data_IF_115848870531
#
_entry.id   IF_115848870531
#
_cell.length_a   1.000
_cell.length_b   1.000
_cell.length_c   1.000
_cell.angle_alpha   90.00
_cell.angle_beta   90.00
_cell.angle_gamma   90.00
#
_symmetry.space_group_name_H-M   'P 1'
#
loop_
_entity.id
_entity.type
_entity.pdbx_description
1 polymer ?
#
# COMPACT_ATOMS: atom_id res chain seq x y z
N UNK A 1 -37.37 0.82 -0.17
CA UNK A 1 -36.08 1.49 -0.98
C UNK A 1 -34.88 0.68 -0.12
N UNK A 2 -33.54 -0.28 -0.58
CA UNK A 2 -33.02 -0.95 -0.47
C UNK A 2 -31.61 -0.09 0.86
N UNK A 3 -31.24 -0.95 1.73
CA UNK A 3 -30.54 0.07 2.60
C UNK A 3 -29.08 -0.61 2.43
N UNK A 4 -28.18 0.25 1.85
CA UNK A 4 -26.60 -0.35 1.97
C UNK A 4 -26.43 0.48 3.33
N UNK A 5 -25.14 -0.52 3.80
CA UNK A 5 -24.36 0.17 4.93
C UNK A 5 -23.10 0.11 4.64
N UNK A 6 -22.04 0.32 4.65
CA UNK A 6 -20.65 0.42 4.40
C UNK A 6 -19.69 1.07 5.63
N UNK A 7 -19.18 0.17 5.83
CA UNK A 7 -18.21 0.51 7.01
C UNK A 7 -17.00 0.62 6.89
N UNK A 8 -16.34 2.38 6.42
CA UNK A 8 -14.90 2.92 6.26
C UNK A 8 -15.22 3.74 4.84
N UNK A 9 -14.75 5.01 5.09
CA UNK A 9 -14.84 6.11 4.08
C UNK A 9 -13.29 6.39 3.23
N UNK A 10 -12.84 5.17 3.12
CA UNK A 10 -11.38 4.88 2.54
C UNK A 10 -11.81 4.80 0.95
N UNK A 11 -10.32 4.17 0.03
CA UNK A 11 -10.64 4.30 -1.37
C UNK A 11 -11.90 3.12 -1.32
N UNK A 12 -11.83 1.75 -0.67
CA UNK A 12 -13.06 0.48 -0.96
C UNK A 12 -14.67 1.37 -1.06
N UNK A 13 -14.62 1.66 0.25
CA UNK A 13 -15.83 2.23 0.98
C UNK A 13 -16.12 3.36 -0.59
N UNK A 14 -15.90 4.76 -0.19
CA UNK A 14 -16.35 5.44 -1.29
C UNK A 14 -16.91 4.64 -2.64
N UNK A 15 -15.61 4.07 -3.61
CA UNK A 15 -16.10 3.76 -4.60
C UNK A 15 -17.01 3.00 -4.57
N UNK A 16 -16.96 2.05 -3.65
CA UNK A 16 -18.43 1.23 -3.74
C UNK A 16 -19.95 2.26 -3.53
N UNK A 17 -19.54 2.72 -2.98
CA UNK A 17 -20.55 3.90 -2.42
C UNK A 17 -21.09 4.95 -3.61
N UNK A 18 -20.14 5.22 -4.39
CA UNK A 18 -20.32 6.10 -5.83
C UNK A 18 -21.00 5.01 -6.55
N UNK A 19 -20.42 3.79 -6.85
CA UNK A 19 -21.25 2.49 -8.04
C UNK A 19 -22.36 1.91 -7.74
N UNK A 20 -22.54 1.72 -6.12
CA UNK A 20 -23.83 1.90 -5.78
C UNK A 20 -25.20 2.77 -5.79
N UNK A 21 -24.73 4.00 -6.14
CA UNK A 21 -25.40 5.07 -6.31
C UNK A 21 -25.64 4.80 -7.72
N UNK A 22 -24.37 4.84 -8.81
CA UNK A 22 -24.36 4.81 -10.16
C UNK A 22 -25.59 3.64 -10.59
N UNK A 23 -25.47 2.38 -9.52
CA UNK A 23 -26.75 1.61 -10.31
C UNK A 23 -27.89 1.33 -9.65
N UNK A 24 -28.39 1.99 -8.31
CA UNK A 24 -29.65 2.39 -7.59
C UNK A 24 -29.87 3.65 -7.17
N UNK A 25 -30.77 4.57 -8.01
CA UNK A 25 -30.70 5.57 -8.01
C UNK A 25 -31.75 6.29 -6.79
N UNK A 26 -32.46 5.13 -6.11
CA UNK A 26 -33.24 5.19 -5.28
C UNK A 26 -32.58 4.51 -3.96
N UNK A 27 -31.71 3.94 -3.54
CA UNK A 27 -31.05 3.87 -2.88
C UNK A 27 -30.89 4.40 -1.82
N UNK A 28 -30.77 3.60 -0.52
CA UNK A 28 -30.58 4.79 0.93
C UNK A 28 -29.13 4.17 0.84
N UNK A 29 -28.02 4.89 0.90
CA UNK A 29 -26.33 4.60 1.15
C UNK A 29 -26.22 5.21 2.03
N UNK A 30 -25.48 4.31 3.35
CA UNK A 30 -24.76 4.95 4.35
C UNK A 30 -23.65 4.56 4.77
N UNK A 31 -22.67 5.63 4.53
CA UNK A 31 -20.97 5.46 5.07
C UNK A 31 -20.95 5.68 6.03
N UNK A 32 -20.37 4.74 7.37
CA UNK A 32 -19.72 4.90 8.55
C UNK A 32 -18.21 5.23 8.69
N UNK A 33 -17.48 6.10 9.16
CA UNK A 33 -16.04 6.47 9.45
C UNK A 33 -16.22 6.72 10.78
N UNK A 34 -14.69 6.59 11.20
CA UNK A 34 -14.15 6.98 12.55
C UNK A 34 -13.24 8.05 12.74
N UNK A 35 -13.15 8.24 11.27
CA UNK A 35 -12.42 9.87 10.96
C UNK A 35 -13.21 10.56 10.30
N UNK A 36 -12.98 11.73 11.32
CA UNK A 36 -13.39 13.26 10.70
C UNK A 36 -13.89 13.64 9.31
N UNK A 37 -13.00 13.26 8.51
CA UNK A 37 -12.63 13.71 6.91
C UNK A 37 -13.00 12.98 5.87
N UNK A 38 -13.67 13.72 4.77
CA UNK A 38 -14.02 13.27 3.98
C UNK A 38 -12.74 12.31 3.34
N UNK A 39 -13.28 11.34 2.57
CA UNK A 39 -12.41 10.73 1.64
C UNK A 39 -10.91 11.47 1.21
N UNK A 40 -9.86 11.00 1.79
CA UNK A 40 -8.76 12.05 1.30
C UNK A 40 -7.62 10.38 1.07
N UNK A 41 -6.45 10.95 -0.43
CA UNK A 41 -5.76 9.95 -0.73
C UNK A 41 -4.79 9.54 0.59
N UNK A 42 -4.66 8.49 1.06
CA UNK A 42 -3.88 7.89 2.05
C UNK A 42 -2.39 7.84 1.13
N UNK A 43 -1.73 7.34 -0.05
CA UNK A 43 -0.51 7.51 -1.06
C UNK A 43 -0.02 8.89 -0.94
N UNK A 44 -1.46 9.90 -0.41
CA UNK A 44 -0.93 11.41 -0.73
C UNK A 44 -0.26 12.15 0.55
N UNK A 45 -0.75 11.14 2.03
CA UNK A 45 0.09 11.83 3.29
C UNK A 45 1.42 11.76 3.34
N UNK A 46 2.48 11.47 2.55
CA UNK A 46 3.72 10.89 2.36
C UNK A 46 4.25 12.57 1.26
N UNK A 47 3.28 12.70 0.67
CA UNK A 47 3.48 14.21 -0.12
C UNK A 47 2.96 15.42 1.01
N UNK A 48 2.12 15.47 1.77
CA UNK A 48 1.74 16.25 2.35
C UNK A 48 3.04 16.92 3.56
N UNK A 49 3.37 15.73 4.30
CA UNK A 49 5.04 16.07 4.88
C UNK A 49 6.08 16.41 4.46
N UNK A 50 6.29 16.72 2.98
CA UNK A 50 7.26 17.17 2.28
C UNK A 50 6.68 18.78 1.59
N UNK A 51 5.53 18.69 1.55
CA UNK A 51 4.81 20.26 1.00
C UNK A 51 4.38 20.37 -0.53
N UNK A 52 4.36 19.66 -1.24
CA UNK A 52 3.92 18.53 -2.49
C UNK A 52 2.28 18.59 -2.80
N UNK A 53 1.62 18.23 -1.92
CA UNK A 53 0.27 18.33 -1.89
C UNK A 53 0.22 18.94 -0.60
N UNK A 54 -1.08 20.16 -0.19
CA UNK A 54 -2.05 20.56 0.84
C UNK A 54 -2.81 19.51 1.11
N UNK A 55 -3.07 19.65 2.92
CA UNK A 55 -4.36 18.26 3.26
C UNK A 55 -5.11 19.27 2.25
N UNK A 56 -5.97 20.11 1.62
CA UNK A 56 -7.27 20.17 1.13
C UNK A 56 -7.02 19.45 -0.44
N UNK A 57 -5.79 19.59 -1.17
CA UNK A 57 -5.58 18.68 -2.33
C UNK A 57 -5.24 17.06 -2.38
N UNK A 58 -4.90 16.79 -1.27
CA UNK A 58 -4.89 15.34 -0.83
C UNK A 58 -6.63 14.58 -0.64
N UNK A 59 -7.83 15.09 -0.59
CA UNK A 59 -9.36 15.32 -0.26
C UNK A 59 -9.38 14.76 -1.86
N UNK A 60 -9.66 13.54 -1.67
CA UNK A 60 -10.14 12.59 -2.96
C UNK A 60 -11.61 13.03 -3.14
N UNK A 61 -12.66 13.41 -2.05
CA UNK A 61 -14.10 13.65 -2.26
C UNK A 61 -13.88 15.58 -1.50
N UNK A 62 -15.04 16.04 -1.82
CA UNK A 62 -14.98 17.12 -0.74
C UNK A 62 -16.10 17.14 -0.17
N UNK A 63 -16.65 17.65 0.94
CA UNK A 63 -17.37 17.42 1.60
C UNK A 63 -18.93 17.36 1.37
N UNK A 64 -19.18 18.14 0.23
CA UNK A 64 -20.29 18.68 -0.41
C UNK A 64 -20.59 17.10 -1.24
N UNK A 65 -19.77 16.45 -1.94
CA UNK A 65 -19.98 15.20 -3.25
C UNK A 65 -21.09 14.35 -1.93
N UNK A 66 -20.92 14.09 -0.70
CA UNK A 66 -21.79 13.01 -0.32
C UNK A 66 -23.40 13.47 -0.23
N UNK A 67 -23.29 14.74 0.03
CA UNK A 67 -24.77 15.19 -0.07
C UNK A 67 -25.30 15.33 -1.68
N UNK A 68 -24.41 16.04 -2.22
CA UNK A 68 -24.59 15.94 -4.04
C UNK A 68 -24.85 14.19 -4.17
N UNK A 69 -24.40 13.49 -3.79
CA UNK A 69 -24.88 11.97 -4.83
C UNK A 69 -25.88 11.27 -3.42
N UNK A 70 -26.42 12.37 -2.53
CA UNK A 70 -27.27 11.93 -1.75
C UNK A 70 -27.05 9.87 -1.00
N UNK A 71 -25.79 10.14 -0.19
CA UNK A 71 -24.88 9.63 0.43
C UNK A 71 -24.84 9.88 2.12
N UNK A 72 -25.42 9.18 2.88
CA UNK A 72 -25.27 9.93 4.07
C UNK A 72 -23.69 9.56 5.16
N UNK A 73 -23.12 10.12 5.11
CA UNK A 73 -21.70 10.25 5.96
C UNK A 73 -22.16 10.24 7.38
N UNK A 74 -21.69 9.40 8.13
CA UNK A 74 -21.99 9.20 9.20
C UNK A 74 -20.28 9.34 10.35
N UNK A 75 -19.90 10.47 11.04
CA UNK A 75 -19.24 10.27 11.71
C UNK A 75 -19.04 9.98 12.89
N UNK A 76 -19.01 8.19 13.35
CA UNK A 76 -19.01 7.15 14.47
C UNK A 76 -18.16 6.17 14.20
N UNK A 77 -17.61 5.38 14.91
CA UNK A 77 -17.02 4.10 15.05
C UNK A 77 -18.09 3.38 14.67
N UNK A 78 -17.95 2.18 14.04
CA UNK A 78 -18.81 1.38 14.08
C UNK A 78 -18.41 -0.43 15.27
N UNK A 79 -19.04 -0.60 16.18
CA UNK A 79 -18.64 -0.95 17.66
C UNK A 79 -18.60 -2.39 17.11
N UNK A 80 -20.33 -2.78 16.69
CA UNK A 80 -20.53 -4.21 16.84
C UNK A 80 -21.07 -4.40 15.91
N UNK A 81 -21.59 -5.35 14.76
CA UNK A 81 -22.28 -6.24 13.94
C UNK A 81 -23.14 -7.14 14.36
N UNK A 82 -24.65 -7.38 14.38
CA UNK A 82 -25.26 -7.82 14.50
C UNK A 82 -26.38 -8.91 13.33
N UNK A 83 -25.08 -9.77 12.78
CA UNK A 83 -25.76 -10.52 11.52
C UNK A 83 -27.18 -11.34 11.22
N UNK A 84 -27.50 -11.23 12.89
CA UNK A 84 -29.01 -12.07 12.41
C UNK A 84 -29.81 -11.04 12.48
N UNK A 85 -29.84 -10.00 13.45
CA UNK A 85 -30.70 -8.61 13.14
C UNK A 85 -30.76 -7.84 11.88
N UNK A 86 -28.94 -7.88 11.13
CA UNK A 86 -28.90 -7.18 10.28
C UNK A 86 -28.70 -5.89 10.53
N UNK A 87 -28.03 -5.61 11.56
CA UNK A 87 -27.64 -4.35 12.48
C UNK A 87 -26.47 -3.88 12.71
N UNK A 88 -25.49 -2.84 12.15
CA UNK A 88 -25.04 -2.41 12.87
C UNK A 88 -24.67 -1.11 13.59
N UNK A 89 -24.04 -1.93 15.01
CA UNK A 89 -24.21 -0.64 16.21
C UNK A 89 -22.87 0.30 16.16
N UNK A 90 -23.40 1.65 16.40
CA UNK A 90 -22.41 2.43 16.40
C UNK A 90 -22.03 3.36 17.70
N UNK A 91 -21.02 3.82 17.84
CA UNK A 91 -20.38 4.36 19.38
C UNK A 91 -21.23 5.83 19.95
N UNK A 92 -22.08 6.16 18.75
CA UNK A 92 -22.77 7.33 19.36
C UNK A 92 -24.32 6.67 19.46
N UNK A 93 -24.67 5.35 19.69
CA UNK A 93 -25.72 4.75 20.30
C UNK A 93 -27.14 4.91 19.13
N UNK A 94 -26.59 4.75 17.85
CA UNK A 94 -26.93 4.60 16.59
C UNK A 94 -26.98 3.04 16.47
N UNK A 95 -28.10 2.74 15.54
CA UNK A 95 -28.39 0.85 15.17
C UNK A 95 -28.56 1.71 13.69
N UNK A 96 -27.77 0.78 13.03
CA UNK A 96 -27.90 1.20 11.39
C UNK A 96 -28.75 -0.44 10.58
N UNK A 97 -30.18 -0.43 10.22
CA UNK A 97 -30.26 -1.64 9.36
C UNK A 97 -29.96 -1.78 8.32
N UNK A 98 -29.46 -2.97 7.43
CA UNK A 98 -28.58 -3.20 6.09
C UNK A 98 -29.51 -4.16 5.34
N UNK A 99 -29.91 -4.13 3.94
CA UNK A 99 -30.38 -5.33 3.11
C UNK A 99 -28.64 -5.89 2.36
N UNK A 100 -27.52 -5.19 1.98
CA UNK A 100 -26.71 -5.49 2.53
C UNK A 100 -25.37 -4.76 2.78
N UNK A 101 -24.04 -4.71 2.99
CA UNK A 101 -23.20 -4.34 4.31
C UNK A 101 -22.16 -4.94 3.50
N UNK A 102 -21.21 -4.04 3.73
CA UNK A 102 -19.62 -3.73 3.35
C UNK A 102 -18.87 -3.30 4.09
N UNK A 103 -18.03 -3.93 4.64
CA UNK A 103 -16.78 -4.14 5.49
C UNK A 103 -15.84 -3.38 4.82
N UNK A 104 -15.23 -2.05 5.08
CA UNK A 104 -14.13 -1.95 4.29
C UNK A 104 -12.98 -0.61 5.14
N UNK A 105 -12.92 -1.05 6.63
CA UNK A 105 -12.12 -0.60 7.21
C UNK A 105 -11.01 -0.39 7.16
N UNK A 106 -10.27 -1.26 6.30
CA UNK A 106 -8.89 -1.13 5.78
C UNK A 106 -7.96 -1.63 7.10
N UNK A 107 -6.79 -0.95 6.90
CA UNK A 107 -5.93 -1.75 7.62
C UNK A 107 -5.18 -0.15 8.68
N UNK A 108 -4.14 -0.65 9.44
CA UNK A 108 -3.67 -0.30 10.67
C UNK A 108 -1.95 -0.22 10.66
N UNK A 109 -1.85 0.51 11.53
CA UNK A 109 -0.14 0.47 11.88
C UNK A 109 0.16 -0.21 13.35
N UNK A 110 0.73 -1.15 12.48
CA UNK A 110 1.37 -1.84 14.27
C UNK A 110 2.05 -1.18 14.80
N UNK A 111 1.51 -0.94 16.04
CA UNK A 111 2.10 -0.20 17.20
C UNK A 111 3.52 -0.91 17.63
N UNK A 112 4.57 0.13 18.08
CA UNK A 112 5.81 -0.23 18.95
C UNK A 112 5.50 -1.59 19.74
N UNK A 113 6.50 -2.34 19.16
CA UNK A 113 6.14 -3.41 20.08
C UNK A 113 7.31 -3.40 21.28
N UNK A 114 8.25 -2.50 21.31
CA UNK A 114 9.19 -1.99 21.75
C UNK A 114 9.31 -1.75 23.28
N UNK A 115 9.83 -2.05 24.26
CA UNK A 115 9.86 -1.37 25.49
C UNK A 115 10.07 -0.35 25.31
N UNK A 116 9.54 0.79 26.42
CA UNK A 116 8.88 2.23 25.97
C UNK A 116 7.84 2.40 24.81
N UNK A 117 7.56 1.77 24.04
CA UNK A 117 6.64 1.55 22.56
C UNK A 117 5.11 2.68 23.06
N UNK A 118 5.15 3.16 24.23
CA UNK A 118 4.25 3.98 24.89
C UNK A 118 4.53 5.37 25.09
N UNK A 119 5.85 5.93 25.19
CA UNK A 119 6.27 7.22 25.00
C UNK A 119 5.92 8.26 24.08
N UNK A 120 5.47 9.00 24.42
CA UNK A 120 4.72 10.44 23.76
C UNK A 120 6.16 10.70 23.27
N UNK A 121 6.16 11.12 21.62
CA UNK A 121 7.09 11.22 20.83
C UNK A 121 7.22 10.27 19.69
N UNK A 122 6.55 9.08 20.16
CA UNK A 122 6.50 7.93 18.90
C UNK A 122 5.43 7.94 18.14
N UNK A 123 6.03 7.94 16.59
CA UNK A 123 4.59 8.77 15.79
C UNK A 123 4.73 7.40 14.27
N UNK A 124 3.36 7.73 13.95
CA UNK A 124 3.31 6.85 12.84
C UNK A 124 2.58 7.33 11.55
N UNK A 125 2.98 6.91 10.47
CA UNK A 125 2.21 7.45 9.24
C UNK A 125 1.42 6.33 8.46
N UNK A 126 0.05 6.84 9.09
CA UNK A 126 -1.23 6.12 8.88
C UNK A 126 -2.51 6.24 8.48
N UNK A 127 -2.94 7.60 8.93
CA UNK A 127 -3.96 8.59 8.90
C UNK A 127 -3.25 9.62 8.64
N UNK A 128 -4.46 11.12 8.14
CA UNK A 128 -3.99 12.61 8.49
C UNK A 128 -3.99 12.61 9.75
N UNK A 129 -4.47 12.69 10.74
CA UNK A 129 -4.47 13.29 12.15
C UNK A 129 -2.90 13.12 12.74
N UNK A 130 -2.57 11.58 12.03
CA UNK A 130 -0.65 11.01 12.25
C UNK A 130 0.31 11.83 11.44
N UNK A 131 -0.56 11.98 10.05
CA UNK A 131 0.33 13.38 9.56
C UNK A 131 0.59 14.53 10.10
N UNK A 132 -0.53 14.96 10.50
CA UNK A 132 -0.65 16.73 11.09
C UNK A 132 0.34 16.25 12.50
N UNK A 133 0.29 15.31 13.21
CA UNK A 133 1.13 15.17 14.22
C UNK A 133 2.50 14.85 13.98
N UNK A 134 3.29 14.00 12.96
CA UNK A 134 4.43 14.45 12.51
C UNK A 134 5.21 16.22 12.21
N UNK A 135 4.00 16.41 11.21
CA UNK A 135 4.65 17.68 11.21
C UNK A 135 4.26 19.01 12.26
N UNK A 136 3.62 18.52 13.23
CA UNK A 136 3.64 19.81 14.19
C UNK A 136 5.09 18.92 15.12
N UNK A 137 5.01 17.94 15.10
CA UNK A 137 6.25 17.64 16.12
C UNK A 137 7.64 18.12 15.44
N UNK A 138 7.53 17.48 14.31
CA UNK A 138 9.00 18.17 13.45
C UNK A 138 9.37 19.65 13.07
N UNK A 139 7.88 20.75 13.86
CA UNK A 139 8.15 21.88 14.18
C UNK A 139 9.49 22.07 15.00
N UNK A 140 9.29 21.22 16.30
CA UNK A 140 10.50 21.60 17.42
C UNK A 140 11.18 19.91 17.65
N UNK A 141 11.22 19.46 17.25
CA UNK A 141 12.25 18.34 16.99
C UNK A 141 13.12 18.50 16.06
N UNK A 142 14.63 18.07 17.28
CA UNK A 142 16.18 18.10 16.61
C UNK A 142 16.65 17.10 16.33
N UNK A 143 16.39 15.84 16.69
CA UNK A 143 16.65 14.43 15.89
C UNK A 143 15.57 13.67 16.03
N UNK A 144 15.85 12.69 14.86
CA UNK A 144 14.25 11.72 14.83
C UNK A 144 15.06 10.40 14.45
N UNK A 145 14.10 9.21 15.23
CA UNK A 145 14.69 8.35 14.62
C UNK A 145 13.69 7.28 13.60
N UNK A 146 14.16 7.27 13.06
CA UNK A 146 12.60 5.97 12.06
C UNK A 146 13.08 4.93 11.52
N UNK A 147 11.88 3.56 12.27
CA UNK A 147 12.21 2.29 12.53
C UNK A 147 11.28 1.63 11.42
N UNK A 148 11.84 0.86 10.54
CA UNK A 148 11.26 0.06 9.75
C UNK A 148 11.85 -0.39 7.99
N UNK A 149 11.62 -1.13 7.63
CA UNK A 149 12.47 -1.58 6.08
C UNK A 149 11.30 -1.49 5.15
N UNK A 150 10.45 -0.66 5.20
CA UNK A 150 9.80 -0.85 3.81
C UNK A 150 9.34 0.56 3.43
N UNK A 151 8.35 1.00 2.60
CA UNK A 151 8.35 2.70 1.30
C UNK A 151 7.96 3.51 2.80
N UNK A 152 6.82 3.42 3.54
CA UNK A 152 6.40 3.79 4.53
C UNK A 152 7.64 4.93 5.63
N UNK A 153 8.75 3.75 5.90
CA UNK A 153 9.53 4.37 6.50
C UNK A 153 10.41 5.21 5.86
N UNK A 154 10.67 5.15 4.53
CA UNK A 154 11.27 5.96 3.88
C UNK A 154 10.70 7.31 3.97
N UNK A 155 8.92 6.97 3.39
CA UNK A 155 8.48 8.51 3.55
C UNK A 155 8.37 9.45 4.79
N UNK A 156 8.70 8.44 5.99
CA UNK A 156 8.85 9.11 6.96
C UNK A 156 10.17 10.17 7.25
N UNK A 157 11.36 9.02 6.61
CA UNK A 157 12.41 9.41 6.71
C UNK A 157 12.44 10.57 6.20
N UNK A 158 11.95 10.68 4.78
CA UNK A 158 12.09 11.96 4.06
C UNK A 158 11.09 13.08 4.52
N UNK A 159 10.15 13.30 4.90
CA UNK A 159 9.02 13.93 5.40
C UNK A 159 9.88 14.76 6.61
N UNK A 160 10.70 13.79 7.93
CA UNK A 160 11.25 14.64 9.12
C UNK A 160 12.95 15.15 8.34
N UNK A 161 13.61 14.82 7.15
CA UNK A 161 14.38 15.51 6.91
C UNK A 161 14.35 16.64 6.12
N UNK A 162 13.13 16.49 5.39
CA UNK A 162 12.29 17.70 4.56
C UNK A 162 12.56 18.86 5.90
N UNK A 163 11.65 18.70 6.80
CA UNK A 163 11.86 19.54 7.93
C UNK A 163 12.73 20.34 8.73
N UNK A 164 13.99 19.58 8.22
CA UNK A 164 15.43 19.53 8.86
C UNK A 164 15.61 19.12 10.13
N UNK A 165 15.35 18.53 10.40
CA UNK A 165 14.90 17.20 11.63
C UNK A 165 16.18 16.01 11.32
N UNK A 166 17.40 16.33 12.39
CA UNK A 166 18.45 15.57 11.60
C UNK A 166 17.53 13.96 11.94
N UNK A 167 18.00 13.35 11.38
CA UNK A 167 16.65 12.40 10.82
C UNK A 167 17.86 10.80 10.62
N UNK A 168 17.86 9.82 11.80
CA UNK A 168 18.38 8.27 11.73
C UNK A 168 17.39 7.59 11.36
N UNK A 169 17.89 7.07 10.09
CA UNK A 169 16.55 5.99 9.75
C UNK A 169 17.85 4.18 10.08
N UNK A 170 17.12 3.34 10.61
CA UNK A 170 17.31 2.08 11.19
C UNK A 170 17.01 0.99 9.85
N UNK A 171 18.01 0.45 9.58
CA UNK A 171 17.93 -0.79 8.59
C UNK A 171 17.78 -2.24 8.92
N UNK A 172 17.43 -2.96 9.42
CA UNK A 172 17.52 -4.24 9.74
C UNK A 172 19.11 -4.97 9.11
N UNK A 173 18.14 -5.06 7.28
CA UNK A 173 19.59 -5.63 7.05
C UNK A 173 20.59 -4.71 5.91
N UNK A 174 21.47 -5.43 5.55
CA UNK A 174 22.91 -4.74 4.96
C UNK A 174 22.55 -4.01 3.41
N UNK A 175 21.25 -3.79 3.05
CA UNK A 175 20.85 -3.40 1.95
C UNK A 175 19.65 -2.87 2.16
N UNK A 176 19.01 -1.57 1.55
CA UNK A 176 17.72 -1.13 1.39
C UNK A 176 17.17 -1.99 0.75
N UNK A 177 15.59 -2.64 1.09
CA UNK A 177 14.58 -3.33 0.47
C UNK A 177 15.38 -4.47 -0.60
N UNK A 178 16.53 -5.56 0.38
CA UNK A 178 17.39 -6.49 -0.04
C UNK A 178 16.21 -7.66 -0.85
N UNK A 179 14.91 -7.44 0.15
CA UNK A 179 13.45 -8.27 -0.92
C UNK A 179 13.40 -7.97 -2.47
N UNK A 180 13.22 -6.72 -2.36
CA UNK A 180 13.27 -5.94 -3.96
C UNK A 180 13.91 -5.76 -4.36
N UNK A 181 14.91 -4.78 -4.22
CA UNK A 181 15.94 -4.07 -4.89
C UNK A 181 17.29 -5.18 -4.55
N UNK A 182 18.34 -4.85 -6.22
CA UNK A 182 19.73 -5.59 -5.73
C UNK A 182 20.64 -4.75 -4.84
N UNK A 183 22.04 -4.94 -5.16
CA UNK A 183 22.55 -4.49 -4.98
C UNK A 183 22.84 -2.93 -5.18
N UNK A 184 22.87 -2.74 -6.58
CA UNK A 184 22.80 -1.32 -7.32
C UNK A 184 21.77 -0.26 -7.03
N UNK A 185 20.68 -1.22 -7.54
CA UNK A 185 19.42 -0.53 -7.38
C UNK A 185 19.40 0.20 -6.19
N UNK A 186 19.38 -0.70 -5.02
CA UNK A 186 19.94 -0.38 -3.43
C UNK A 186 21.03 1.23 -3.14
N UNK A 187 22.01 1.16 -3.89
CA UNK A 187 23.02 2.01 -4.13
C UNK A 187 22.44 3.47 -4.57
N UNK A 188 21.45 3.33 -5.66
CA UNK A 188 20.69 4.37 -6.28
C UNK A 188 19.36 5.12 -5.23
N UNK A 189 18.86 4.31 -4.27
CA UNK A 189 17.89 4.91 -3.53
C UNK A 189 18.94 5.09 -2.56
N UNK A 190 20.49 5.18 -1.63
CA UNK A 190 20.63 4.82 -0.65
C UNK A 190 21.54 6.47 -1.06
N UNK A 191 22.06 6.44 -2.22
CA UNK A 191 22.68 7.95 -2.72
C UNK A 191 21.96 9.00 -2.61
N UNK A 192 20.26 8.70 -2.80
CA UNK A 192 19.24 10.08 -2.30
C UNK A 192 19.14 9.83 -1.65
N UNK A 193 18.79 9.17 -0.15
CA UNK A 193 18.82 9.19 1.47
C UNK A 193 20.01 9.78 1.82
N UNK A 194 20.85 9.97 1.53
CA UNK A 194 22.30 10.06 2.46
C UNK A 194 22.38 12.12 1.62
N UNK A 195 22.11 12.07 -0.13
CA UNK A 195 21.60 13.60 -0.15
C UNK A 195 20.85 14.64 0.39
N UNK A 196 19.67 13.66 0.81
CA UNK A 196 19.01 14.43 1.68
C UNK A 196 19.15 14.80 2.83
N UNK A 197 20.41 14.36 3.61
CA UNK A 197 21.13 14.53 4.61
C UNK A 197 20.57 13.48 6.24
N UNK A 198 19.44 11.99 5.52
CA UNK A 198 19.87 11.33 6.61
C UNK A 198 20.65 10.41 6.65
N UNK A 199 21.00 10.18 7.81
CA UNK A 199 21.90 8.74 8.63
C UNK A 199 21.78 7.77 8.52
N UNK A 200 21.92 6.73 7.65
CA UNK A 200 21.48 5.37 7.65
C UNK A 200 22.24 4.49 8.47
N UNK A 201 21.43 3.69 9.55
CA UNK A 201 21.87 2.32 10.06
C UNK A 201 22.35 1.47 9.35
N UNK A 202 23.04 0.58 8.69
CA UNK A 202 22.33 -0.75 8.42
C UNK A 202 22.71 -1.79 9.48
N UNK A 203 21.95 -3.32 9.94
CA UNK A 203 22.38 -4.43 10.59
C UNK A 203 21.60 -3.67 11.68
N UNK A 204 20.84 -2.30 12.20
CA UNK A 204 20.38 -1.86 13.69
C UNK A 204 18.73 -2.48 13.31
N UNK A 205 18.47 -2.92 14.65
CA UNK A 205 17.30 -2.83 15.16
C UNK A 205 16.78 -2.68 16.64
N UNK A 206 15.85 -2.07 16.70
CA UNK A 206 15.57 -1.20 18.07
C UNK A 206 15.52 -2.93 19.01
N UNK A 207 16.22 -2.08 20.08
CA UNK A 207 15.96 -2.97 21.72
C UNK A 207 14.91 -2.24 22.50
N UNK A 208 15.06 -0.98 22.59
CA UNK A 208 14.55 -0.28 23.18
C UNK A 208 14.10 1.02 22.79
N UNK A 209 13.28 1.82 23.05
CA UNK A 209 13.59 3.58 23.15
C UNK A 209 12.91 4.03 24.76
N UNK A 210 13.97 4.92 24.85
CA UNK A 210 13.81 5.48 26.16
C UNK A 210 13.57 6.74 26.17
N UNK A 211 13.20 6.91 27.36
CA UNK A 211 12.62 8.08 27.59
C UNK A 211 12.52 8.71 29.31
N UNK A 212 12.34 10.01 29.03
CA UNK A 212 12.47 10.37 30.74
C UNK A 212 10.93 11.47 30.61
N UNK A 213 9.87 11.38 31.84
CA UNK A 213 9.06 12.06 32.24
C UNK A 213 7.78 11.45 30.94
N UNK A 214 8.12 10.59 30.76
CA UNK A 214 6.63 9.64 29.99
C UNK A 214 7.43 10.12 28.30
N UNK A 215 8.40 11.08 28.05
CA UNK A 215 8.72 11.59 26.74
C UNK A 215 9.83 11.10 25.76
N UNK A 216 10.09 10.14 24.80
CA UNK A 216 11.30 9.91 24.14
C UNK A 216 12.13 10.85 24.33
N UNK A 217 13.41 10.31 24.48
CA UNK A 217 15.14 11.01 24.78
C UNK A 217 16.06 10.62 24.02
N UNK A 218 15.71 8.96 23.70
CA UNK A 218 16.33 8.12 22.88
C UNK A 218 16.08 6.88 22.42
N UNK A 219 16.46 6.30 21.24
CA UNK A 219 16.65 5.20 20.87
C UNK A 219 17.83 4.12 21.33
N UNK A 220 17.73 2.98 21.73
CA UNK A 220 18.30 1.64 21.92
C UNK A 220 18.65 0.79 20.80
N UNK A 221 19.61 0.83 20.26
CA UNK A 221 19.57 -0.18 19.31
C UNK A 221 19.87 -1.89 19.50
N UNK A 222 19.91 -2.73 19.32
CA UNK A 222 20.52 -4.14 19.71
C UNK A 222 22.01 -4.60 19.38
N UNK A 223 22.86 -3.47 19.01
CA UNK A 223 24.14 -3.38 18.80
C UNK A 223 24.48 -2.76 20.15
N UNK A 224 23.96 -2.19 20.92
CA UNK A 224 23.92 -1.56 22.38
C UNK A 224 24.64 0.32 22.57
N UNK A 225 24.14 0.09 20.85
CA UNK A 225 24.24 2.24 20.48
C UNK A 225 23.02 3.25 21.25
N UNK A 226 23.11 4.06 21.31
CA UNK A 226 21.75 4.69 21.75
C UNK A 226 22.33 5.77 21.03
N UNK A 227 21.27 6.04 20.47
CA UNK A 227 20.86 7.24 19.56
C UNK A 227 19.69 8.39 19.91
N UNK A 228 20.19 10.00 20.60
CA UNK A 228 19.35 10.77 20.80
C UNK A 228 18.30 11.35 19.94
N UNK A 229 16.97 11.17 20.73
CA UNK A 229 16.01 11.40 19.75
C UNK A 229 15.00 11.99 20.52
N UNK A 230 14.00 12.95 20.15
CA UNK A 230 12.90 13.79 20.64
C UNK A 230 11.66 13.03 19.55
N UNK A 231 12.10 12.24 18.70
CA UNK A 231 10.87 11.82 17.63
C UNK A 231 10.98 10.02 17.34
N UNK A 232 10.52 8.99 17.66
CA UNK A 232 10.84 7.45 16.90
C UNK A 232 9.22 7.27 15.95
N UNK A 233 9.85 7.83 14.84
CA UNK A 233 8.90 7.35 13.44
C UNK A 233 9.12 5.66 13.16
N UNK A 234 7.51 4.73 13.54
CA UNK A 234 7.43 3.74 13.71
C UNK A 234 6.33 3.31 12.50
N UNK A 235 7.35 2.19 11.55
CA UNK A 235 6.70 1.91 9.90
C UNK A 235 7.07 0.40 9.88
N UNK A 236 6.97 -0.77 10.64
CA UNK A 236 7.31 -1.88 10.57
C UNK A 236 5.97 -2.70 10.56
N UNK A 237 5.13 -2.10 9.45
CA UNK A 237 3.87 -2.78 8.84
C UNK A 237 2.88 -2.04 9.19
N UNK A 238 1.79 -2.99 8.44
CA UNK A 238 0.35 -2.50 8.56
C UNK A 238 -0.73 -4.32 8.84
N UNK A 239 -1.70 -4.15 9.69
CA UNK A 239 -2.43 -5.08 9.97
C UNK A 239 -4.07 -4.86 9.82
N UNK A 240 -4.43 -5.71 8.76
CA UNK A 240 -6.02 -5.47 8.49
C UNK A 240 -6.87 -5.54 9.96
N UNK A 241 -7.73 -4.51 9.86
CA UNK A 241 -8.77 -3.71 11.03
C UNK A 241 -9.65 -5.49 10.73
N UNK A 242 -9.42 -5.96 12.16
CA UNK A 242 -10.44 -7.04 12.22
C UNK A 242 -11.26 -7.27 13.55
N UNK A 243 -10.98 -5.79 14.18
CA UNK A 243 -11.73 -5.53 15.18
C UNK A 243 -13.65 -6.10 15.65
N UNK A 244 -13.87 -5.72 13.92
CA UNK A 244 -15.54 -6.15 14.01
C UNK A 244 -15.76 -7.72 13.85
N UNK A 245 -14.76 -8.31 13.32
CA UNK A 245 -15.01 -9.67 13.05
C UNK A 245 -15.06 -10.58 14.58
N UNK A 246 -14.15 -9.96 15.47
CA UNK A 246 -14.34 -10.96 16.99
C UNK A 246 -14.97 -10.87 17.83
N UNK A 247 -15.40 -12.07 17.79
CA UNK A 247 -16.68 -13.07 18.64
C UNK A 247 -17.76 -13.16 17.94
N UNK A 248 -17.55 -13.21 16.61
CA UNK A 248 -18.70 -13.27 15.31
C UNK A 248 -18.77 -14.53 14.76
N UNK A 249 -20.09 -15.14 14.18
CA UNK A 249 -19.73 -16.09 13.19
C UNK A 249 -18.65 -15.13 11.33
N UNK A 250 -18.60 -14.15 11.76
CA UNK A 250 -17.43 -13.63 10.29
C UNK A 250 -16.32 -14.95 10.28
N UNK A 251 -15.72 -15.02 9.32
CA UNK A 251 -14.62 -16.03 8.65
C UNK A 251 -13.48 -15.07 8.58
N UNK A 252 -12.24 -15.15 9.12
CA UNK A 252 -11.09 -14.49 9.64
C UNK A 252 -9.92 -15.55 9.33
N UNK A 253 -8.79 -14.57 8.77
CA UNK A 253 -7.23 -15.71 8.97
C UNK A 253 -6.64 -14.21 8.86
N UNK A 254 -5.59 -14.08 8.16
CA UNK A 254 -5.01 -12.67 7.96
C UNK A 254 -5.86 -11.44 7.17
N UNK A 255 -6.95 -11.72 6.65
CA UNK A 255 -8.29 -10.87 6.35
C UNK A 255 -9.74 -11.17 6.60
N UNK A 256 -10.58 -10.47 6.58
CA UNK A 256 -12.19 -10.97 6.63
C UNK A 256 -12.04 -12.00 5.10
N UNK A 257 -12.23 -13.34 5.38
CA UNK A 257 -12.37 -14.35 4.13
C UNK A 257 -13.15 -13.53 3.43
N UNK A 258 -12.98 -14.21 1.65
CA UNK A 258 -14.10 -13.82 1.02
C UNK A 258 -13.83 -14.69 -0.49
N UNK A 259 -15.23 -14.83 -0.82
CA UNK A 259 -15.47 -15.88 -2.17
C UNK A 259 -15.14 -14.89 -3.49
N UNK A 260 -14.95 -15.34 -4.63
CA UNK A 260 -14.77 -14.50 -5.75
C UNK A 260 -15.60 -13.59 -6.22
N UNK A 261 -17.07 -13.27 -5.27
CA UNK A 261 -17.52 -11.97 -5.66
C UNK A 261 -17.36 -10.82 -4.29
N UNK A 262 -16.76 -11.26 -3.31
CA UNK A 262 -16.39 -10.60 -2.70
C UNK A 262 -17.15 -10.34 -1.43
N UNK A 263 -18.23 -11.95 -1.21
CA UNK A 263 -18.77 -11.89 -0.06
C UNK A 263 -18.38 -12.66 0.93
N UNK A 264 -18.30 -12.45 1.77
CA UNK A 264 -17.82 -13.22 3.19
C UNK A 264 -18.89 -14.57 3.32
N UNK A 265 -19.08 -15.39 3.99
CA UNK A 265 -19.55 -16.17 5.08
C UNK A 265 -20.70 -16.14 5.51
N UNK A 266 -21.08 -14.71 4.91
CA UNK A 266 -22.48 -13.96 6.36
C UNK A 266 -23.07 -13.68 4.41
N UNK A 267 -24.54 -14.19 4.27
CA UNK A 267 -25.33 -14.10 2.97
C UNK A 267 -25.30 -12.08 3.29
N UNK A 268 -25.04 -11.44 2.37
CA UNK A 268 -25.56 -10.00 1.88
C UNK A 268 -24.54 -9.24 2.96
N UNK A 269 -23.22 -9.74 3.19
CA UNK A 269 -22.47 -9.23 3.84
C UNK A 269 -20.70 -9.36 2.73
N UNK A 270 -20.09 -8.44 3.10
CA UNK A 270 -19.18 -8.41 1.43
C UNK A 270 -17.76 -7.28 2.73
N UNK A 271 -16.48 -7.88 2.09
CA UNK A 271 -15.39 -6.99 2.45
C UNK A 271 -14.71 -6.96 1.00
N UNK A 272 -14.25 -5.49 1.28
CA UNK A 272 -13.22 -4.90 0.24
C UNK A 272 -12.19 -4.14 0.90
N UNK A 273 -11.20 -4.13 -0.22
CA UNK A 273 -9.72 -3.32 0.32
C UNK A 273 -8.96 -3.75 1.54
N UNK A 274 -8.26 -2.94 2.17
CA UNK A 274 -7.11 -3.70 3.03
C UNK A 274 -7.01 -4.92 4.00
N UNK A 275 -8.53 -4.26 4.54
CA UNK A 275 -9.15 -5.71 5.66
C UNK A 275 -9.87 -6.63 4.87
N UNK A 276 -10.03 -7.19 3.70
CA UNK A 276 -10.20 -8.27 2.69
C UNK A 276 -8.94 -9.23 2.19
N UNK A 277 -9.29 -10.34 2.41
CA UNK A 277 -8.50 -11.00 1.94
C UNK A 277 -8.87 -12.00 0.93
N UNK A 278 -9.03 -11.80 -0.39
CA UNK A 278 -9.23 -11.78 -1.50
C UNK A 278 -8.63 -12.98 -2.49
N UNK A 279 -8.67 -13.57 -3.04
CA UNK A 279 -8.17 -14.52 -3.99
C UNK A 279 -7.18 -13.81 -5.02
N UNK A 280 -5.85 -13.81 -5.00
CA UNK A 280 -5.16 -13.45 -6.38
C UNK A 280 -4.54 -14.34 -6.70
N UNK A 281 -4.82 -14.30 -7.87
CA UNK A 281 -4.71 -15.08 -9.44
C UNK A 281 -2.96 -15.01 -9.57
N UNK A 282 -2.20 -13.88 -9.11
CA UNK A 282 -0.63 -13.72 -9.63
C UNK A 282 -0.18 -14.85 -8.88
N UNK A 283 -0.49 -15.33 -7.42
CA UNK A 283 0.03 -16.01 -6.32
C UNK A 283 -0.32 -17.26 -6.69
N UNK A 284 -1.76 -17.35 -7.18
CA UNK A 284 -3.01 -18.49 -6.61
C UNK A 284 -3.20 -18.86 -5.19
N UNK A 285 -3.56 -17.51 -4.62
CA UNK A 285 -3.61 -17.70 -2.76
C UNK A 285 -4.32 -16.73 -2.59
N UNK A 286 -5.52 -17.02 -1.66
CA UNK A 286 -5.82 -15.64 -0.83
C UNK A 286 -5.24 -14.96 -0.46
N UNK A 287 -4.77 -13.60 0.21
CA UNK A 287 -3.91 -12.57 0.26
C UNK A 287 -4.86 -11.24 0.36
N UNK A 288 -4.29 -10.34 1.96
CA UNK A 288 -4.44 -9.35 1.99
C UNK A 288 -3.45 -8.53 0.98
N UNK A 289 -3.84 -7.29 -0.17
CA UNK A 289 -3.17 -6.59 -0.73
C UNK A 289 -3.37 -4.98 -0.33
N UNK A 290 -2.69 -4.33 0.58
CA UNK A 290 -3.29 -3.26 0.91
C UNK A 290 -2.54 -2.04 -0.25
N UNK A 291 -2.64 -2.17 -1.22
CA UNK A 291 -2.53 -1.00 -2.63
C UNK A 291 -4.13 -0.34 -2.68
N UNK A 292 -3.72 1.00 -3.43
CA UNK A 292 -5.11 1.96 -3.45
C UNK A 292 -5.62 1.10 -4.83
N UNK A 293 -5.20 0.76 -5.82
CA UNK A 293 -5.52 0.67 -7.06
C UNK A 293 -6.87 -1.17 -6.87
N UNK A 294 -6.08 -1.94 -6.10
CA UNK A 294 -6.88 -3.10 -5.66
C UNK A 294 -7.64 -2.28 -4.67
N UNK A 295 -8.08 -1.43 -3.89
CA UNK A 295 -8.82 -1.17 -2.78
C UNK A 295 -10.39 -0.69 -3.92
N UNK A 296 -9.67 0.54 -4.66
CA UNK A 296 -10.95 0.87 -5.84
C UNK A 296 -11.42 -0.26 -6.36
N UNK A 297 -10.23 -1.26 -6.95
CA UNK A 297 -10.90 -2.31 -7.49
C UNK A 297 -12.49 -3.27 -7.26
N UNK A 298 -12.03 -3.46 -5.92
CA UNK A 298 -12.51 -4.26 -5.11
C UNK A 298 -13.54 -3.87 -4.50
N UNK A 299 -13.69 -3.17 -4.01
CA UNK A 299 -15.13 -1.86 -3.25
C UNK A 299 -16.06 -1.71 -4.52
N UNK A 300 -15.91 -1.99 -6.27
CA UNK A 300 -15.99 -1.55 -7.31
C UNK A 300 -16.97 -2.80 -7.39
N UNK A 301 -16.49 -3.82 -7.31
CA UNK A 301 -16.86 -5.06 -7.82
C UNK A 301 -18.08 -5.48 -6.44
N UNK A 302 -17.36 -5.52 -5.32
CA UNK A 302 -18.20 -5.45 -3.81
C UNK A 302 -20.06 -4.80 -4.45
N UNK A 303 -19.71 -3.48 -4.55
CA UNK A 303 -20.57 -2.73 -4.62
C UNK A 303 -22.03 -3.23 -6.00
N UNK A 304 -21.17 -4.23 -7.00
CA UNK A 304 -22.10 -4.68 -8.22
C UNK A 304 -22.67 -5.49 -7.48
N UNK A 305 -21.85 -6.60 -6.58
CA UNK A 305 -22.33 -7.36 -6.12
C UNK A 305 -23.26 -7.34 -4.92
N UNK A 306 -23.01 -6.29 -4.18
CA UNK A 306 -24.17 -6.09 -3.53
C UNK A 306 -25.29 -5.65 -4.56
N UNK A 307 -25.45 -5.34 -5.43
CA UNK A 307 -26.59 -4.76 -5.89
C UNK A 307 -27.45 -5.84 -6.70
N UNK A 308 -26.43 -6.86 -6.70
CA UNK A 308 -27.27 -8.08 -7.36
C UNK A 308 -26.87 -8.73 -8.84
N UNK A 309 -25.53 -7.48 -8.78
CA UNK A 309 -24.99 -8.33 -10.24
C UNK A 309 -23.86 -9.23 -9.94
N UNK A 310 -24.31 -10.79 -10.33
CA UNK A 310 -22.67 -11.60 -9.94
C UNK A 310 -21.82 -11.60 -10.53
N UNK A 311 -20.91 -10.53 -10.28
CA UNK A 311 -20.04 -10.48 -11.17
C UNK A 311 -18.58 -10.95 -10.25
N UNK A 312 -17.32 -11.45 -10.85
CA UNK A 312 -16.13 -12.61 -9.90
C UNK A 312 -15.53 -10.66 -9.78
N UNK A 313 -14.65 -10.49 -8.63
CA UNK A 313 -13.37 -10.29 -8.95
C UNK A 313 -12.48 -10.51 -9.35
N UNK A 314 -11.74 -9.93 -10.55
CA UNK A 314 -10.55 -10.42 -11.34
C UNK A 314 -9.43 -9.07 -10.57
N UNK A 315 -7.80 -10.03 -9.64
CA UNK A 315 -6.96 -9.02 -9.61
C UNK A 315 -6.26 -8.15 -10.69
N UNK A 316 -6.14 -7.16 -11.04
CA UNK A 316 -5.38 -6.43 -12.13
C UNK A 316 -3.80 -6.91 -11.79
N UNK A 317 -3.08 -6.15 -12.64
CA UNK A 317 -1.68 -6.09 -12.65
C UNK A 317 -1.04 -5.79 -11.12
N UNK A 318 -0.21 -5.95 -10.58
CA UNK A 318 0.17 -5.54 -9.33
C UNK A 318 0.91 -4.32 -9.70
N UNK A 319 0.47 -2.97 -9.18
CA UNK A 319 1.18 -1.84 -9.52
C UNK A 319 1.27 -0.76 -8.35
N UNK A 320 2.41 -0.17 -8.55
CA UNK A 320 3.24 0.57 -7.34
C UNK A 320 3.83 1.35 -7.57
N UNK A 321 3.38 2.72 -7.78
CA UNK A 321 4.43 4.06 -7.95
C UNK A 321 5.09 5.19 -7.14
N UNK A 322 5.76 5.19 -6.35
CA UNK A 322 6.27 5.97 -6.11
C UNK A 322 7.11 7.29 -5.61
N UNK A 323 7.72 8.45 -5.72
CA UNK A 323 8.32 9.25 -5.62
C UNK A 323 9.15 9.67 -4.08
N UNK A 324 10.42 9.24 -4.00
CA UNK A 324 11.12 8.86 -2.95
C UNK A 324 12.34 9.97 -3.20
N UNK A 325 12.91 11.01 -1.90
CA UNK A 325 13.88 11.64 -2.35
C UNK A 325 14.17 11.95 -3.71
N UNK A 326 13.75 12.66 -4.42
CA UNK A 326 13.40 12.71 -5.96
C UNK A 326 13.73 11.54 -6.88
N UNK A 327 13.27 10.39 -6.32
CA UNK A 327 13.47 9.39 -7.55
C UNK A 327 12.02 8.23 -7.00
N UNK A 328 11.94 8.71 -8.76
CA UNK A 328 10.92 8.24 -9.02
C UNK A 328 11.08 6.08 -8.77
N UNK A 329 9.93 5.75 -8.25
CA UNK A 329 10.13 3.82 -8.37
C UNK A 329 8.82 3.62 -8.88
N UNK A 330 8.53 2.88 -9.93
CA UNK A 330 7.86 1.87 -10.37
C UNK A 330 7.78 0.61 -10.21
N UNK A 331 6.71 -0.29 -9.86
CA UNK A 331 7.21 -1.60 -9.37
C UNK A 331 5.53 -2.06 -10.09
N UNK A 332 5.71 -3.03 -11.31
CA UNK A 332 4.58 -3.51 -11.97
C UNK A 332 4.69 -5.14 -12.14
N UNK A 333 4.19 -5.37 -12.06
CA UNK A 333 3.43 -7.26 -11.63
C UNK A 333 4.66 -8.29 -10.98
N UNK A 334 5.39 -9.55 -11.22
CA UNK A 334 5.94 -9.84 -10.39
C UNK A 334 7.59 -8.88 -10.31
N UNK A 335 7.92 -8.59 -9.08
CA UNK A 335 9.21 -8.50 -9.06
C UNK A 335 10.10 -9.03 -7.91
N UNK A 336 11.39 -9.47 -8.75
CA UNK A 336 12.31 -10.34 -8.37
C UNK A 336 13.67 -9.36 -7.82
N UNK A 337 14.52 -9.66 -6.25
CA UNK A 337 15.66 -9.15 -6.77
C UNK A 337 16.68 -9.99 -7.03
N UNK A 338 17.01 -9.78 -7.91
CA UNK A 338 18.52 -10.59 -8.47
C UNK A 338 19.62 -10.41 -8.14
N UNK A 339 19.93 -11.44 -8.16
CA UNK A 339 21.63 -12.01 -8.10
C UNK A 339 22.05 -12.40 -6.38
N UNK A 340 20.92 -13.16 -6.04
CA UNK A 340 21.42 -13.62 -5.00
C UNK A 340 22.15 -15.76 -5.29
N UNK A 341 23.45 -15.19 -4.73
CA UNK A 341 23.57 -17.03 -5.21
C UNK A 341 22.91 -18.13 -4.03
N UNK A 342 21.70 -17.90 -3.77
CA UNK A 342 21.62 -18.46 -2.73
C UNK A 342 21.09 -19.87 -3.39
N UNK A 343 20.97 -20.72 -3.43
CA UNK A 343 20.49 -22.08 -3.56
C UNK A 343 19.30 -22.45 -3.71
N UNK A 344 18.50 -21.58 -2.70
CA UNK A 344 17.15 -21.35 -2.91
C UNK A 344 15.89 -20.83 -3.53
N UNK A 345 15.59 -21.16 -3.93
CA UNK A 345 14.37 -20.68 -5.20
C UNK A 345 14.25 -19.48 -5.18
N UNK A 346 14.85 -18.95 -6.37
CA UNK A 346 13.85 -17.86 -7.05
C UNK A 346 12.55 -17.26 -6.39
N UNK A 347 12.70 -16.31 -5.49
CA UNK A 347 11.37 -15.58 -4.73
C UNK A 347 11.17 -14.10 -5.41
N UNK A 348 9.84 -14.33 -6.12
CA UNK A 348 9.26 -13.10 -6.39
C UNK A 348 8.47 -12.50 -5.76
N UNK A 349 9.31 -11.04 -5.96
CA UNK A 349 8.51 -10.51 -4.91
C UNK A 349 7.35 -9.09 -5.20
N UNK A 350 6.09 -8.75 -4.42
CA UNK A 350 5.31 -8.11 -4.67
C UNK A 350 5.65 -7.24 -3.28
N UNK A 351 5.75 -5.39 -4.38
CA UNK A 351 5.50 -4.36 -3.18
C UNK A 351 4.21 -4.33 -2.74
N UNK A 352 3.66 -4.53 -1.07
CA UNK A 352 2.77 -3.66 -0.94
C UNK A 352 2.88 -2.93 0.50
N UNK A 353 2.12 -2.21 0.60
CA UNK A 353 2.29 -1.10 1.98
C UNK A 353 2.32 -1.65 3.00
N UNK A 354 3.26 -1.14 3.80
CA UNK A 354 3.60 -1.19 4.93
C UNK A 354 3.50 -2.69 5.24
N UNK A 355 4.18 -3.56 4.09
CA UNK A 355 5.05 -4.51 4.55
C UNK A 355 6.34 -4.91 4.02
N UNK A 356 6.80 -5.17 5.60
CA UNK A 356 8.54 -5.50 5.24
C UNK A 356 8.17 -6.79 4.49
N UNK A 357 7.28 -7.42 4.78
CA UNK A 357 7.00 -8.79 3.79
C UNK A 357 6.91 -8.48 2.58
N UNK A 358 7.56 -8.52 2.03
CA UNK A 358 8.24 -8.77 0.43
C UNK A 358 7.47 -10.34 -0.14
N UNK A 359 5.88 -10.13 -0.37
CA UNK A 359 5.37 -11.68 -0.76
C UNK A 359 6.01 -12.13 -1.64
N UNK A 360 6.93 -13.39 -1.32
CA UNK A 360 7.57 -14.34 -2.35
C UNK A 360 6.17 -15.15 -2.81
N UNK A 361 6.96 -15.31 -3.84
CA UNK A 361 6.33 -16.76 -4.54
C UNK A 361 7.37 -17.27 -5.16
N UNK A 362 8.32 -18.67 -4.65
CA UNK A 362 9.07 -19.47 -5.39
C UNK A 362 8.60 -19.24 -6.73
N UNK A 363 9.89 -18.60 -7.63
CA UNK A 363 9.99 -18.65 -8.68
C UNK A 363 9.85 -20.22 -9.30
N UNK A 364 9.59 -20.65 -10.11
CA UNK A 364 9.64 -21.99 -10.77
C UNK A 364 10.84 -21.69 -12.19
N UNK A 365 11.28 -22.92 -12.63
CA UNK A 365 12.48 -23.14 -13.64
C UNK A 365 11.86 -22.06 -14.33
N UNK A 366 12.88 -21.13 -15.19
CA UNK A 366 12.08 -20.21 -16.57
C UNK A 366 11.66 -19.15 -16.85
N UNK A 367 12.46 -18.28 -15.06
CA UNK A 367 12.43 -16.72 -15.13
C UNK A 367 13.85 -16.35 -15.66
N UNK A 368 13.70 -15.20 -16.49
CA UNK A 368 14.99 -14.55 -16.86
C UNK A 368 14.94 -12.97 -16.99
N UNK A 369 16.06 -12.48 -16.59
CA UNK A 369 16.08 -10.92 -15.91
C UNK A 369 16.69 -10.32 -17.10
N UNK A 370 16.52 -9.30 -17.32
CA UNK A 370 16.99 -8.38 -18.23
C UNK A 370 17.22 -6.79 -17.66
N UNK A 371 18.20 -6.42 -17.55
CA UNK A 371 18.62 -4.99 -16.59
C UNK A 371 19.16 -3.85 -17.52
N UNK A 372 19.08 -2.81 -16.64
CA UNK A 372 19.49 -1.55 -17.42
C UNK A 372 20.07 -0.21 -16.62
N UNK A 373 21.33 0.00 -16.43
CA UNK A 373 21.61 1.18 -15.45
C UNK A 373 22.38 1.73 -16.15
N UNK A 374 22.22 3.84 -16.06
CA UNK A 374 23.20 4.61 -16.28
C UNK A 374 23.65 5.90 -15.71
N UNK A 375 23.35 4.65 -14.02
CA UNK A 375 24.27 5.34 -12.69
C UNK A 375 23.26 6.25 -12.38
N UNK A 376 21.89 6.49 -12.82
CA UNK A 376 21.24 7.72 -12.12
C UNK A 376 19.74 7.18 -12.44
N UNK A 377 19.40 6.04 -13.41
CA UNK A 377 18.28 5.30 -13.86
C UNK A 377 18.06 3.96 -13.74
N UNK A 378 17.40 2.81 -13.30
CA UNK A 378 17.85 1.67 -13.40
C UNK A 378 16.04 1.12 -13.83
N UNK A 379 16.26 -0.17 -15.00
CA UNK A 379 15.18 -0.64 -15.45
C UNK A 379 15.26 -1.87 -15.38
N UNK A 380 14.87 -2.80 -14.83
CA UNK A 380 14.97 -3.75 -14.56
C UNK A 380 13.73 -5.06 -15.48
N UNK A 381 13.93 -6.10 -16.00
CA UNK A 381 12.76 -6.93 -16.63
C UNK A 381 12.51 -7.90 -16.19
N UNK A 382 11.72 -8.77 -15.96
CA UNK A 382 11.61 -9.83 -15.55
C UNK A 382 10.37 -11.08 -16.75
N UNK A 383 11.26 -12.00 -17.41
CA UNK A 383 10.45 -12.91 -18.87
C UNK A 383 10.40 -14.40 -17.66
N UNK A 384 8.93 -14.97 -18.28
CA UNK A 384 8.56 -16.26 -18.45
C UNK A 384 7.98 -16.35 -19.35
N UNK A 385 8.39 -17.80 -19.78
CA UNK A 385 7.92 -18.37 -21.22
C UNK A 385 7.45 -17.06 -22.16
N UNK A 386 8.15 -16.31 -22.41
CA UNK A 386 8.25 -15.61 -23.46
C UNK A 386 6.76 -14.26 -23.22
N UNK A 387 6.75 -14.17 -21.56
CA UNK A 387 5.90 -12.58 -21.54
C UNK A 387 6.47 -11.99 -20.12
N UNK A 388 6.93 -10.72 -20.45
CA UNK A 388 7.06 -10.07 -19.30
C UNK A 388 6.22 -10.14 -18.36
N UNK A 389 6.51 -10.61 -17.01
CA UNK A 389 5.42 -10.80 -16.01
C UNK A 389 5.94 -9.58 -14.55
N UNK A 390 7.06 -9.49 -14.98
CA UNK A 390 7.47 -8.07 -13.87
C UNK A 390 8.46 -7.33 -14.26
N UNK A 391 8.17 -5.83 -14.37
CA UNK A 391 8.96 -5.04 -14.27
C UNK A 391 9.48 -3.84 -13.23
N UNK A 392 10.82 -3.31 -12.82
CA UNK A 392 11.16 -2.06 -11.66
C UNK A 392 11.90 -1.20 -12.40
N UNK A 393 11.14 0.13 -12.29
CA UNK A 393 11.86 0.89 -12.47
C UNK A 393 12.07 2.02 -11.32
N UNK A 394 13.64 2.37 -11.92
CA UNK A 394 14.31 3.12 -10.60
C UNK A 394 14.63 4.59 -11.44
N UNK A 395 14.03 5.70 -11.47
CA UNK A 395 14.26 7.22 -12.17
C UNK A 395 13.26 7.35 -13.16
N UNK A 396 13.91 7.03 -14.43
CA UNK A 396 13.40 6.88 -15.51
C UNK A 396 11.54 6.44 -15.87
N UNK A 397 11.01 7.27 -16.10
CA UNK A 397 9.65 6.06 -15.77
C UNK A 397 9.18 6.10 -17.64
N UNK A 398 9.82 6.34 -18.47
CA UNK A 398 9.18 6.61 -19.69
C UNK A 398 8.40 5.23 -20.19
N UNK A 399 9.02 3.46 -19.42
CA UNK A 399 8.58 2.79 -20.18
C UNK A 399 7.48 1.98 -19.03
N UNK A 400 6.84 2.76 -18.10
CA UNK A 400 6.09 2.65 -17.14
C UNK A 400 4.54 2.05 -17.44
N UNK A 401 3.95 2.82 -18.49
CA UNK A 401 2.38 2.37 -19.27
C UNK A 401 2.83 1.51 -20.12
N UNK A 402 3.86 1.97 -21.07
CA UNK A 402 4.22 0.59 -21.90
C UNK A 402 4.40 -0.92 -21.52
N UNK A 403 5.34 -0.70 -20.54
CA UNK A 403 5.21 -2.61 -19.76
C UNK A 403 4.25 -2.91 -18.65
N UNK A 404 3.37 -1.87 -18.37
CA UNK A 404 1.98 -2.21 -17.53
C UNK A 404 1.01 -3.08 -18.68
N UNK A 405 0.92 -2.54 -19.87
CA UNK A 405 -0.19 -2.67 -20.78
C UNK A 405 0.30 -4.06 -21.63
N UNK A 406 1.87 -4.48 -21.50
CA UNK A 406 2.33 -5.78 -21.83
C UNK A 406 2.20 -6.53 -21.05
N UNK A 407 2.62 -6.56 -19.64
CA UNK A 407 2.58 -7.53 -18.87
C UNK A 407 0.91 -8.09 -18.06
N UNK A 408 0.04 -6.90 -18.34
CA UNK A 408 -1.64 -6.71 -17.80
C UNK A 408 -2.17 -7.84 -19.15
N UNK A 409 -1.82 -7.68 -20.26
CA UNK A 409 -2.27 -8.19 -21.47
C UNK A 409 -1.18 -9.26 -21.60
N UNK A 410 -0.46 -9.70 -21.36
CA UNK A 410 0.86 -11.20 -21.20
C UNK A 410 1.15 -10.97 -22.69
N UNK A 411 1.44 -10.08 -23.11
CA UNK A 411 2.00 -10.32 -24.95
C UNK A 411 2.86 -10.41 -24.57
N UNK A 412 2.97 -12.12 -26.29
CA UNK A 412 4.13 -12.81 -26.33
C UNK A 412 5.25 -11.82 -26.90
N UNK A 413 6.10 -11.94 -26.24
CA UNK A 413 7.83 -11.37 -26.60
C UNK A 413 8.49 -11.93 -26.99
N UNK A 414 8.42 -13.13 -28.06
CA UNK A 414 9.45 -13.99 -28.40
C UNK A 414 10.22 -13.76 -29.20
N UNK A 415 9.94 -12.49 -30.21
CA UNK A 415 10.54 -11.82 -31.57
C UNK A 415 11.33 -10.77 -31.16
N UNK A 416 11.51 -10.43 -29.90
CA UNK A 416 11.85 -9.36 -29.17
C UNK A 416 12.78 -9.61 -28.16
N UNK A 417 12.91 -11.08 -27.21
CA UNK A 417 13.26 -11.55 -26.36
C UNK A 417 14.79 -11.29 -26.49
N UNK A 418 15.48 -11.56 -27.52
CA UNK A 418 16.72 -11.76 -27.77
C UNK A 418 17.31 -10.13 -27.25
N UNK A 419 16.41 -8.95 -27.68
CA UNK A 419 17.16 -7.78 -27.78
C UNK A 419 16.24 -7.15 -26.12
N UNK A 420 14.85 -7.68 -25.72
CA UNK A 420 15.23 -7.52 -24.64
C UNK A 420 16.10 -7.82 -23.39
N UNK A 421 16.60 -9.27 -23.87
CA UNK A 421 17.75 -9.62 -22.43
C UNK A 421 18.93 -9.12 -22.61
N UNK A 422 18.97 -8.02 -24.00
CA UNK A 422 20.35 -7.39 -23.96
C UNK A 422 20.60 -6.62 -23.00
N UNK A 423 19.33 -5.90 -22.59
CA UNK A 423 19.22 -4.77 -21.50
C UNK A 423 19.62 -3.77 -21.83
N UNK A 424 20.04 -2.18 -21.31
CA UNK A 424 20.39 -1.19 -21.78
C UNK A 424 19.38 -0.65 -23.17
N UNK A 425 19.41 0.56 -24.11
CA UNK A 425 19.05 1.24 -25.10
C UNK A 425 18.36 0.08 -26.06
N UNK A 426 18.76 -1.29 -26.01
CA UNK A 426 18.25 -2.17 -26.43
C UNK A 426 16.55 -3.04 -26.29
N UNK A 427 17.06 -3.07 -24.96
CA UNK A 427 15.58 -3.53 -24.35
C UNK A 427 14.56 -2.22 -24.29
N UNK A 428 14.97 -1.12 -23.77
CA UNK A 428 13.67 0.29 -23.69
C UNK A 428 13.33 0.26 -25.35
N UNK A 429 14.45 -0.28 -26.67
CA UNK A 429 13.99 0.34 -27.67
C UNK A 429 12.89 -0.82 -27.84
N UNK A 430 12.98 -2.09 -27.70
CA UNK A 430 12.17 -3.53 -28.08
C UNK A 430 10.91 -3.40 -27.82
N UNK A 431 10.72 -2.80 -26.23
CA UNK A 431 9.49 -2.38 -25.28
C UNK A 431 8.65 -1.38 -26.03
N UNK A 432 9.15 -0.25 -26.36
CA UNK A 432 8.44 0.80 -27.19
C UNK A 432 8.25 0.68 -28.48
N UNK A 433 8.43 -0.18 -29.37
CA UNK A 433 8.30 -0.71 -30.38
C UNK A 433 6.83 -1.39 -30.06
N UNK A 434 7.85 -2.60 -29.62
CA UNK A 434 6.13 -3.46 -29.42
C UNK A 434 5.04 -2.88 -29.18
N UNK A 435 4.91 -2.27 -27.68
CA UNK A 435 3.78 -1.61 -27.83
C UNK A 435 3.57 -0.66 -28.42
N UNK A 436 4.06 0.18 -29.34
CA UNK A 436 3.87 1.20 -30.51
C UNK A 436 3.15 0.67 -31.46
N UNK A 437 3.55 -0.94 -32.02
CA UNK A 437 2.74 -1.59 -33.05
C UNK A 437 1.45 -2.06 -32.29
N UNK A 438 1.29 -2.82 -31.20
CA UNK A 438 0.39 -3.07 -30.15
C UNK A 438 -0.92 -2.01 -30.60
N UNK A 439 -0.70 -0.53 -29.89
CA UNK A 439 -1.39 0.39 -30.13
C UNK A 439 -1.74 0.67 -31.91
N UNK A 440 -1.11 0.66 -32.34
CA UNK A 440 -1.60 0.41 -34.18
C UNK A 440 -2.59 -0.35 -34.43
N UNK A 441 -2.86 -1.17 -33.63
CA UNK A 441 -3.41 -2.66 -34.08
C UNK A 441 -4.23 -3.12 -33.07
N UNK A 442 -4.62 -1.79 -32.08
CA UNK A 442 -6.09 -1.51 -31.13
C UNK A 442 -5.52 -3.36 -30.32
N UNK A 443 -4.50 -3.42 -30.25
CA UNK A 443 -4.09 -4.32 -29.15
C UNK A 443 -4.11 -3.93 -27.50
N UNK A 444 -3.94 -2.80 -27.78
CA UNK A 444 -3.40 -2.19 -26.06
C UNK A 444 -3.92 -0.54 -25.96
#
# INVERSE_FOLDING_TARGET
>A
MRQYVIIGNGAAGVTAAEELRRRDARANITVVSDEKYPMYSRPGLAYILIHEVSVEQSLARKPDWYTQHRIELITSRAEKIDFERRTVQLANGRGLLYDALLIAVGATAVKAPFPGGHLDGIVYLDNLDNTLEILQRAKTARSAVVVGGGITALEMAEGLAHHKVETHYLVRKNNLWSALLNDQESKLVEKQILHHGVNIHYGHETSEICGDNGRVTALKTNKGEVIPCDVVGVAIGVKPNLALAKGTSLEVDRGILTDEFLQTNIPDVYAAGDCAQIYDAWSGEKRVDSLWPTAIASGRIAAQNMSGLKQPYRKGVPFNAALLFGLHLTAIGQVAAAGRDDTDAEELSFISRGASEVWTSTAGAGYTSAWADDGTSSQRLIVRDNVIVGALLLGNQRLADPLRDLIERRINVERVKKQLMSGGTAMSVAVMDTWTRLKREGKV
#
